data_IF_878889064413
#
_entry.id   IF_878889064413
#
_cell.length_a   1.000
_cell.length_b   1.000
_cell.length_c   1.000
_cell.angle_alpha   90.00
_cell.angle_beta   90.00
_cell.angle_gamma   90.00
#
_symmetry.space_group_name_H-M   'P 1'
#
loop_
_entity.id
_entity.type
_entity.pdbx_description
1 polymer ?
#
# COMPACT_ATOMS: atom_id res chain seq x y z
N UNK A 1 -10.08 -13.20 -12.60
CA UNK A 1 -9.82 -12.69 -11.49
C UNK A 1 -9.74 -11.43 -11.20
N UNK A 2 -10.00 -10.72 -10.57
CA UNK A 2 -9.59 -9.70 -10.08
C UNK A 2 -8.60 -9.29 -9.11
N UNK A 3 -7.77 -8.04 -9.75
CA UNK A 3 -6.53 -7.97 -9.17
C UNK A 3 -6.49 -6.60 -8.27
N UNK A 4 -5.69 -6.87 -7.44
CA UNK A 4 -5.33 -5.85 -5.96
C UNK A 4 -4.18 -5.96 -5.56
N UNK A 5 -3.17 -4.35 -5.90
CA UNK A 5 -2.50 -3.89 -5.41
C UNK A 5 -2.71 -3.47 -4.06
N UNK A 6 -1.40 -4.12 -3.11
CA UNK A 6 -1.25 -3.68 -1.36
C UNK A 6 -0.32 -3.24 -1.07
N UNK A 7 -0.17 -2.18 -1.03
CA UNK A 7 1.15 -1.44 -0.42
C UNK A 7 0.99 -1.89 1.28
N UNK A 8 2.72 -1.93 1.78
CA UNK A 8 2.93 -2.10 3.16
C UNK A 8 2.02 -3.43 3.83
N UNK A 9 1.59 -4.48 2.69
CA UNK A 9 1.23 -5.73 2.35
C UNK A 9 2.19 -6.76 3.93
N UNK A 10 3.38 -6.18 4.51
CA UNK A 10 4.10 -7.47 4.85
C UNK A 10 3.86 -6.82 6.44
N UNK A 11 3.55 -5.86 6.77
CA UNK A 11 3.01 -4.98 8.09
C UNK A 11 2.17 -6.42 8.88
N UNK A 12 1.66 -6.08 9.86
CA UNK A 12 0.54 -7.01 10.83
C UNK A 12 -0.72 -6.83 9.58
N UNK A 13 -1.41 -5.59 9.69
CA UNK A 13 -2.74 -5.44 9.22
C UNK A 13 -2.58 -6.21 7.54
N UNK A 14 -1.49 -5.83 6.81
CA UNK A 14 -1.37 -6.26 5.40
C UNK A 14 -1.32 -7.73 5.41
N UNK A 15 -0.35 -8.57 6.03
CA UNK A 15 -0.38 -10.12 6.18
C UNK A 15 -1.48 -10.74 6.52
N UNK A 16 -2.45 -10.25 8.07
CA UNK A 16 -3.86 -10.80 7.74
C UNK A 16 -4.70 -10.58 6.50
N UNK A 17 -5.08 -9.27 5.49
CA UNK A 17 -5.62 -8.73 5.02
C UNK A 17 -5.36 -9.93 3.34
N UNK A 18 -3.92 -10.32 3.19
CA UNK A 18 -4.04 -10.74 1.84
C UNK A 18 -4.33 -12.01 2.30
N UNK A 19 -4.04 -12.52 3.39
CA UNK A 19 -4.44 -14.02 3.42
C UNK A 19 -5.56 -14.39 3.53
N UNK A 20 -6.80 -13.07 3.59
CA UNK A 20 -8.25 -13.54 4.19
C UNK A 20 -9.33 -13.04 1.73
N UNK A 21 -8.13 -11.90 1.81
CA UNK A 21 -8.01 -11.52 0.07
C UNK A 21 -8.05 -12.86 -0.34
N UNK A 22 -6.97 -13.91 -0.74
CA UNK A 22 -6.19 -15.07 -0.93
C UNK A 22 -7.29 -15.96 -1.02
N UNK A 23 -7.76 -16.20 0.25
CA UNK A 23 -9.20 -17.23 0.08
C UNK A 23 -9.83 -16.45 -0.57
N UNK A 24 -10.34 -16.04 -0.80
CA UNK A 24 -11.56 -15.37 -1.71
C UNK A 24 -10.97 -15.25 -3.07
N UNK A 25 -9.92 -15.89 -3.59
CA UNK A 25 -9.90 -16.04 -4.73
C UNK A 25 -9.26 -14.35 -5.83
N UNK A 26 -9.08 -13.61 -5.41
CA UNK A 26 -8.10 -12.52 -5.61
C UNK A 26 -6.60 -12.94 -5.88
N UNK A 27 -6.26 -11.96 -7.32
CA UNK A 27 -4.93 -12.24 -7.28
C UNK A 27 -4.10 -10.83 -6.74
N UNK A 28 -3.05 -10.82 -5.78
CA UNK A 28 -2.56 -9.55 -5.17
C UNK A 28 -1.00 -9.83 -5.64
N UNK A 29 -1.14 -8.31 -5.79
CA UNK A 29 0.55 -7.99 -6.16
C UNK A 29 0.94 -7.06 -5.18
N UNK A 30 1.86 -7.58 -4.34
CA UNK A 30 2.81 -6.45 -2.93
C UNK A 30 4.01 -5.83 -3.12
N UNK A 31 3.79 -4.61 -3.56
CA UNK A 31 5.13 -4.06 -4.17
C UNK A 31 5.48 -4.29 -2.39
N UNK A 32 7.01 -4.07 -2.72
CA UNK A 32 8.04 -3.69 -1.02
C UNK A 32 9.15 -3.39 -1.54
N UNK A 33 10.06 -3.05 -0.65
CA UNK A 33 11.08 -2.35 -1.12
C UNK A 33 12.37 -2.86 -0.48
N UNK A 34 12.35 -3.94 0.73
CA UNK A 34 13.32 -4.61 1.29
C UNK A 34 13.10 -6.20 1.24
N UNK A 35 14.55 -6.92 1.09
CA UNK A 35 14.44 -8.19 0.78
C UNK A 35 13.72 -9.19 1.76
N UNK A 36 13.81 -8.62 3.07
CA UNK A 36 13.18 -9.52 3.77
C UNK A 36 11.78 -9.77 3.51
N UNK A 37 10.97 -8.81 2.92
CA UNK A 37 9.51 -8.29 3.16
C UNK A 37 8.98 -9.44 2.18
N UNK A 38 9.57 -9.73 1.31
CA UNK A 38 9.60 -10.57 0.21
C UNK A 38 9.18 -12.06 0.78
N UNK A 39 9.98 -12.19 1.87
CA UNK A 39 10.08 -14.24 2.46
C UNK A 39 8.39 -14.09 3.03
N UNK A 40 8.19 -12.69 3.79
CA UNK A 40 7.10 -12.83 4.69
C UNK A 40 5.70 -12.96 3.37
N UNK A 41 5.78 -11.98 2.67
CA UNK A 41 4.70 -12.22 1.80
C UNK A 41 4.45 -13.29 0.84
N UNK A 42 5.48 -13.75 0.73
CA UNK A 42 5.46 -15.21 -0.14
C UNK A 42 4.30 -16.51 0.44
N UNK A 43 4.77 -16.33 2.12
CA UNK A 43 4.16 -16.98 2.83
C UNK A 43 2.37 -16.74 3.07
N UNK A 44 1.95 -15.87 2.31
CA UNK A 44 0.62 -15.76 2.69
C UNK A 44 -0.58 -16.53 1.66
N UNK A 45 0.00 -17.28 0.80
CA UNK A 45 -1.41 -18.16 -0.32
C UNK A 45 0.00 -19.19 -1.62
N UNK A 46 -0.96 -19.04 -2.25
CA UNK A 46 -0.96 -20.21 -3.17
C UNK A 46 0.37 -19.51 -4.68
N UNK A 47 0.99 -20.28 -4.66
CA UNK A 47 2.08 -19.93 -5.69
C UNK A 47 1.20 -19.49 -6.75
N UNK A 48 1.56 -17.87 -7.44
CA UNK A 48 0.84 -17.66 -8.38
C UNK A 48 -0.35 -16.71 -7.94
N UNK A 49 -0.74 -16.93 -6.93
CA UNK A 49 -2.19 -16.00 -6.45
C UNK A 49 -1.29 -14.83 -5.90
N UNK A 50 -0.35 -14.72 -4.68
CA UNK A 50 0.71 -13.71 -4.08
C UNK A 50 1.57 -13.41 -5.46
N UNK A 51 1.89 -11.94 -5.81
CA UNK A 51 3.30 -11.78 -6.55
C UNK A 51 3.58 -10.44 -5.99
N UNK A 52 4.81 -10.88 -5.22
CA UNK A 52 5.67 -9.62 -4.50
C UNK A 52 6.43 -9.08 -5.72
N UNK A 53 6.70 -7.59 -5.49
CA UNK A 53 6.99 -6.64 -6.62
C UNK A 53 7.85 -5.88 -6.14
N UNK A 54 9.43 -5.78 -6.23
CA UNK A 54 10.60 -5.25 -5.87
C UNK A 54 10.41 -3.95 -6.40
N UNK A 55 10.16 -2.86 -5.53
CA UNK A 55 10.49 -1.21 -6.11
C UNK A 55 11.31 -0.67 -5.28
N UNK A 56 12.27 0.76 -5.99
CA UNK A 56 12.42 1.31 -5.33
C UNK A 56 11.90 2.82 -4.92
N UNK A 57 11.16 3.21 -6.19
CA UNK A 57 10.08 4.48 -5.00
C UNK A 57 8.85 4.23 -6.73
N UNK A 58 8.37 4.86 -6.61
CA UNK A 58 7.21 5.19 -7.83
C UNK A 58 7.38 6.00 -8.56
N UNK A 59 8.73 6.08 -9.02
CA UNK A 59 9.28 6.57 -10.57
C UNK A 59 9.38 5.12 -11.17
N UNK A 60 8.80 4.12 -10.59
CA UNK A 60 9.64 2.96 -11.38
C UNK A 60 8.16 2.84 -12.54
N UNK A 61 8.60 2.55 -14.09
CA UNK A 61 7.72 2.86 -14.34
C UNK A 61 6.98 0.97 -14.42
N UNK A 62 7.41 0.05 -14.37
CA UNK A 62 7.17 -1.48 -14.63
C UNK A 62 5.49 -1.18 -13.05
N UNK A 63 6.44 -0.87 -11.66
CA UNK A 63 5.11 -0.04 -10.73
C UNK A 63 4.17 0.64 -11.49
N UNK A 64 4.18 1.44 -12.22
CA UNK A 64 2.94 2.54 -12.88
C UNK A 64 2.61 1.79 -13.82
N UNK A 65 3.00 0.63 -14.58
CA UNK A 65 2.29 0.12 -15.92
C UNK A 65 1.39 -0.70 -15.06
N UNK A 66 2.17 -1.48 -13.93
CA UNK A 66 0.96 -2.62 -12.85
C UNK A 66 -0.06 -1.58 -12.17
N UNK A 67 -0.08 -0.58 -11.78
CA UNK A 67 -1.08 0.61 -11.22
C UNK A 67 -2.47 0.91 -12.05
N UNK A 68 -1.81 1.22 -13.37
CA UNK A 68 -2.84 1.61 -14.21
C UNK A 68 -3.83 0.40 -14.52
N UNK A 69 -3.01 -0.18 -14.37
CA UNK A 69 -4.11 -1.65 -15.21
C UNK A 69 -4.74 -2.14 -13.71
N UNK A 70 -4.82 -1.95 -12.08
CA UNK A 70 -5.13 -2.96 -11.06
C UNK A 70 -6.53 -1.87 -11.27
N UNK A 71 -7.44 -2.93 -10.42
CA UNK A 71 -8.93 -2.72 -10.54
C UNK A 71 -9.17 -2.32 -8.70
N UNK A 72 -8.65 -2.62 -7.77
CA UNK A 72 -8.20 -2.00 -6.21
C UNK A 72 -6.92 -1.59 -5.79
N UNK A 73 -6.76 -0.71 -5.21
CA UNK A 73 -5.44 -0.26 -5.17
C UNK A 73 -5.82 -0.17 -2.95
N UNK A 74 -4.97 -0.78 -2.60
CA UNK A 74 -4.95 -0.55 -1.04
C UNK A 74 -3.62 0.19 -0.19
N UNK A 75 -3.69 0.92 0.38
CA UNK A 75 -2.34 1.44 0.70
C UNK A 75 -2.30 1.42 2.62
N UNK A 76 -1.61 0.50 3.11
CA UNK A 76 -1.47 0.66 4.32
C UNK A 76 0.02 0.71 4.79
N UNK A 77 0.51 1.47 3.79
CA UNK A 77 2.08 2.20 4.19
C UNK A 77 2.13 3.22 5.10
N UNK A 78 2.58 2.51 6.40
CA UNK A 78 2.42 4.22 7.32
C UNK A 78 4.01 3.76 8.39
N UNK A 79 4.00 4.50 9.02
CA UNK A 79 5.20 4.23 9.76
C UNK A 79 5.21 5.36 11.51
N UNK A 80 5.63 4.74 12.72
CA UNK A 80 5.46 5.34 13.93
C UNK A 80 6.52 6.09 14.49
N UNK A 81 7.75 5.95 13.22
CA UNK A 81 8.77 6.15 13.77
C UNK A 81 9.86 7.06 12.82
N UNK A 82 9.96 8.77 13.28
CA UNK A 82 10.24 9.38 11.72
C UNK A 82 11.75 8.98 11.63
N UNK A 83 12.63 7.92 12.55
CA UNK A 83 14.02 7.60 12.31
C UNK A 83 13.68 7.32 11.13
N UNK A 84 12.69 6.21 10.90
CA UNK A 84 13.37 5.50 9.34
C UNK A 84 12.17 6.31 8.21
N UNK A 85 12.08 7.93 8.20
CA UNK A 85 11.51 8.66 7.42
C UNK A 85 10.64 9.54 7.71
N UNK A 86 10.54 10.72 7.33
CA UNK A 86 9.23 11.60 7.57
C UNK A 86 7.44 11.47 7.95
N UNK A 87 7.16 11.66 8.36
CA UNK A 87 5.52 11.36 8.45
C UNK A 87 4.90 12.21 7.45
N UNK A 88 5.56 13.14 6.80
CA UNK A 88 4.84 13.80 5.44
C UNK A 88 5.00 12.96 4.33
N UNK A 89 6.47 12.67 4.38
CA UNK A 89 7.17 12.17 3.07
C UNK A 89 6.45 10.21 3.25
N UNK A 90 6.23 9.84 4.07
CA UNK A 90 5.70 8.45 3.83
C UNK A 90 4.34 8.35 4.02
N UNK A 91 4.18 9.26 4.58
CA UNK A 91 2.05 9.31 4.88
C UNK A 91 1.48 10.25 3.34
N UNK A 92 2.02 11.51 3.79
CA UNK A 92 0.97 12.55 3.17
C UNK A 92 1.84 12.07 0.93
N UNK A 93 2.81 12.68 0.81
CA UNK A 93 3.63 12.41 0.16
C UNK A 93 3.64 10.91 -1.08
N UNK A 94 3.48 10.68 -0.19
CA UNK A 94 3.78 9.01 -0.91
C UNK A 94 2.31 8.83 -1.51
N UNK A 95 1.28 8.86 -0.69
CA UNK A 95 0.16 8.93 -1.42
C UNK A 95 -0.19 9.78 -2.02
N UNK A 96 -0.08 10.73 -2.25
CA UNK A 96 0.09 11.94 -3.01
C UNK A 96 0.32 11.38 -4.56
N UNK A 97 1.70 11.18 -4.46
CA UNK A 97 1.95 10.74 -6.16
C UNK A 97 1.30 9.32 -6.12
N UNK A 98 0.75 8.50 -5.30
CA UNK A 98 -0.01 7.48 -5.67
C UNK A 98 -1.28 7.57 -6.47
N UNK A 99 -1.96 8.69 -5.64
CA UNK A 99 -3.26 9.11 -6.52
C UNK A 99 -2.94 9.59 -7.48
N UNK A 100 -1.50 10.08 -7.87
CA UNK A 100 -1.56 11.01 -9.32
C UNK A 100 -1.23 10.14 -10.35
N UNK A 101 -0.95 8.78 -10.22
CA UNK A 101 -0.33 7.92 -10.84
C UNK A 101 -1.77 6.97 -11.47
N UNK A 102 -2.59 6.77 -10.08
CA UNK A 102 -3.48 6.24 -10.29
C UNK A 102 -5.35 6.66 -11.24
N UNK A 103 -4.37 8.01 -10.95
CA UNK A 103 -5.57 9.16 -11.89
C UNK A 103 -5.79 8.52 -13.84
N UNK A 104 -4.72 8.17 -13.45
CA UNK A 104 -4.77 7.35 -15.64
C UNK A 104 -5.10 6.22 -15.12
N UNK A 105 -5.70 5.47 -14.31
CA UNK A 105 -6.30 4.22 -14.29
C UNK A 105 -7.74 4.20 -14.55
N UNK A 106 -8.27 4.25 -15.90
CA UNK A 106 -9.57 4.37 -16.30
C UNK A 106 -10.51 2.97 -15.43
N UNK A 107 -9.91 1.93 -14.88
CA UNK A 107 -10.24 0.36 -14.41
C UNK A 107 -10.26 0.40 -12.83
N UNK A 108 -9.55 1.05 -12.61
CA UNK A 108 -9.72 1.71 -10.72
C UNK A 108 -11.39 1.80 -10.45
N UNK A 109 -11.70 0.64 -9.40
CA UNK A 109 -13.08 0.15 -8.93
C UNK A 109 -12.48 1.15 -7.36
N UNK A 110 -12.08 0.99 -6.80
CA UNK A 110 -11.24 1.34 -5.67
C UNK A 110 -10.22 2.00 -4.89
N UNK A 111 -10.23 2.69 -4.51
CA UNK A 111 -8.68 2.93 -3.72
C UNK A 111 -9.33 2.77 -2.19
N UNK A 112 -8.32 2.33 -1.27
CA UNK A 112 -8.60 2.30 0.01
C UNK A 112 -7.16 3.03 0.88
N UNK A 113 -7.35 3.34 1.60
CA UNK A 113 -6.34 4.27 2.45
C UNK A 113 -6.38 4.43 3.44
N UNK A 114 -5.84 3.68 4.63
CA UNK A 114 -6.39 3.42 5.92
C UNK A 114 -5.47 4.70 7.41
N UNK A 115 -6.68 5.23 7.51
CA UNK A 115 -6.44 6.33 8.26
C UNK A 115 -5.92 5.91 10.04
N UNK A 116 -5.51 6.75 10.81
CA UNK A 116 -5.29 6.60 12.28
C UNK A 116 -6.44 6.80 13.26
N UNK A 117 -6.93 5.95 14.32
CA UNK A 117 -7.48 6.22 15.66
C UNK A 117 -7.28 7.36 16.05
N UNK A 118 -7.83 8.66 16.32
CA UNK A 118 -7.67 9.65 17.20
C UNK A 118 -7.44 10.69 16.44
N UNK A 119 -7.02 10.67 14.95
CA UNK A 119 -6.53 11.57 14.15
C UNK A 119 -7.14 12.81 14.58
N UNK A 120 -8.16 12.86 14.33
CA UNK A 120 -8.94 14.28 14.84
C UNK A 120 -8.80 14.76 16.14
N UNK A 121 -8.70 13.86 17.12
CA UNK A 121 -8.55 14.70 18.29
C UNK A 121 -7.35 15.13 18.77
N UNK A 122 -6.05 14.08 18.41
CA UNK A 122 -5.04 15.08 18.37
C UNK A 122 -4.47 15.81 17.53
N UNK A 123 -4.23 16.87 17.52
CA UNK A 123 -4.05 17.64 16.28
C UNK A 123 -3.12 18.61 16.14
N UNK A 124 -2.25 18.21 17.09
CA UNK A 124 -0.47 18.45 17.42
C UNK A 124 0.12 17.31 17.05
N UNK A 125 -0.10 16.09 17.19
CA UNK A 125 1.42 15.00 16.32
C UNK A 125 1.08 15.50 15.15
N UNK A 126 2.70 15.17 14.53
CA UNK A 126 3.04 15.25 13.16
C UNK A 126 2.49 14.10 12.46
N UNK A 127 2.47 13.02 12.69
CA UNK A 127 1.68 11.72 12.25
C UNK A 127 0.47 12.18 11.76
N UNK A 128 -0.24 12.29 13.39
CA UNK A 128 -2.00 13.21 12.66
C UNK A 128 -2.24 13.79 11.63
N UNK A 129 -1.29 14.98 12.07
CA UNK A 129 -1.11 15.92 10.57
C UNK A 129 -1.11 15.28 9.27
N UNK A 130 0.20 14.64 9.25
CA UNK A 130 0.72 14.25 8.29
C UNK A 130 -0.98 12.78 7.50
N UNK A 131 -1.59 12.21 8.44
CA UNK A 131 -2.87 11.45 8.20
C UNK A 131 -3.94 12.05 7.94
N UNK A 132 -4.57 13.29 8.23
CA UNK A 132 -5.18 14.21 8.00
C UNK A 132 -5.15 15.04 6.24
N UNK A 133 -4.30 15.37 6.35
CA UNK A 133 -3.39 15.81 4.64
C UNK A 133 -3.93 15.21 3.95
N UNK A 134 -3.88 13.90 4.24
CA UNK A 134 -3.65 12.78 3.25
C UNK A 134 -5.14 12.48 2.91
N UNK A 135 -6.20 12.46 3.95
CA UNK A 135 -7.59 12.07 3.89
C UNK A 135 -8.27 13.47 2.90
#
# INVERSE_FOLDING_TARGET
MKSIVIFGGSGFVGRHLIRRLAKNGYKIIVPYQKSIQEAKIRLLGVTGQIIPFRYTSLNDKRLQSILINTEICINLKTTYDQKKGSFNEIIFNFNKKLINILKSNKDLKQFVFFSGLGVDTDKNSQRSIAIHKTE
#
